data_IF_229839586666
#
_entry.id   IF_229839586666
#
_cell.length_a   1.000
_cell.length_b   1.000
_cell.length_c   1.000
_cell.angle_alpha   90.00
_cell.angle_beta   90.00
_cell.angle_gamma   90.00
#
_symmetry.space_group_name_H-M   'P 1'
#
loop_
_entity.id
_entity.type
_entity.pdbx_description
1 polymer ?
#
# COMPACT_ATOMS: atom_id res chain seq x y z
N UNK A 1 -10.37 -7.85 -11.72
CA UNK A 1 -10.20 -6.71 -11.80
C UNK A 1 -8.54 -6.68 -11.41
N UNK A 2 -7.89 -7.56 -11.87
CA UNK A 2 -6.11 -7.12 -11.95
C UNK A 2 -5.93 -6.38 -12.79
N UNK A 3 -5.11 -5.41 -12.38
CA UNK A 3 -5.16 -4.04 -12.11
C UNK A 3 -3.03 -4.40 -12.90
N UNK A 4 -2.57 -3.62 -13.71
CA UNK A 4 -1.17 -3.51 -14.07
C UNK A 4 -0.47 -2.87 -12.59
N UNK A 5 -0.32 -4.16 -11.37
CA UNK A 5 0.80 -3.26 -10.23
C UNK A 5 1.66 -2.39 -10.48
N UNK A 6 2.21 -2.39 -11.83
CA UNK A 6 3.17 -0.71 -12.10
C UNK A 6 3.00 0.04 -11.92
N UNK A 7 1.44 0.08 -12.31
CA UNK A 7 1.07 1.34 -12.26
C UNK A 7 0.21 1.66 -11.03
N UNK A 8 0.22 0.75 -10.60
CA UNK A 8 -0.71 0.86 -9.28
C UNK A 8 0.87 1.13 -8.40
N UNK A 9 1.25 0.75 -8.02
CA UNK A 9 2.73 1.38 -7.50
C UNK A 9 3.35 2.86 -7.92
N UNK A 10 2.78 3.37 -9.13
CA UNK A 10 2.89 4.29 -9.37
C UNK A 10 1.89 5.22 -9.27
N UNK A 11 0.67 5.07 -8.76
CA UNK A 11 -0.43 5.62 -8.63
C UNK A 11 -0.20 6.02 -7.25
N UNK A 12 0.70 5.12 -6.20
CA UNK A 12 0.56 5.25 -4.83
C UNK A 12 1.72 6.91 -4.41
N UNK A 13 2.28 7.56 -5.53
CA UNK A 13 2.60 7.99 -5.20
C UNK A 13 1.79 9.51 -5.55
N UNK A 14 0.40 9.63 -5.65
CA UNK A 14 -0.37 10.46 -6.43
C UNK A 14 -0.17 10.97 -4.90
N UNK A 15 -0.86 12.76 -4.96
CA UNK A 15 -1.60 13.24 -4.07
C UNK A 15 -3.28 14.15 -4.19
N UNK A 16 -3.37 14.94 -3.49
CA UNK A 16 -4.68 15.17 -3.82
C UNK A 16 -6.20 14.01 -3.69
N UNK A 17 -7.28 14.73 -3.93
CA UNK A 17 -8.35 14.40 -3.83
C UNK A 17 -9.15 13.67 -5.40
N UNK A 18 -10.62 13.67 -4.96
CA UNK A 18 -11.18 12.95 -6.36
C UNK A 18 -11.35 13.94 -7.73
N UNK A 19 -11.27 15.79 -7.26
CA UNK A 19 -11.10 16.63 -8.08
C UNK A 19 -9.68 16.76 -9.15
N UNK A 20 -8.93 16.26 -8.17
CA UNK A 20 -7.29 16.16 -8.23
C UNK A 20 -6.92 15.02 -9.39
N UNK A 21 -6.76 15.36 -10.93
CA UNK A 21 -6.43 14.16 -11.66
C UNK A 21 -5.31 13.46 -11.73
N UNK A 22 -5.76 12.17 -11.74
CA UNK A 22 -4.33 11.34 -11.52
C UNK A 22 -4.22 11.08 -10.41
N UNK A 23 -4.93 11.42 -8.98
CA UNK A 23 -5.07 11.08 -7.98
C UNK A 23 -6.17 10.00 -7.77
N UNK A 24 -5.56 8.87 -6.28
CA UNK A 24 -6.17 7.56 -6.62
C UNK A 24 -7.40 7.65 -6.63
N UNK A 25 -8.32 8.63 -5.82
CA UNK A 25 -9.71 8.63 -5.53
C UNK A 25 -10.09 9.30 -7.32
N UNK A 26 -9.26 9.89 -7.42
CA UNK A 26 -9.99 10.46 -9.13
C UNK A 26 -10.05 9.35 -10.08
N UNK A 27 -8.85 8.25 -9.66
CA UNK A 27 -8.52 7.50 -10.64
C UNK A 27 -9.95 6.18 -10.71
N UNK A 28 -9.76 5.54 -9.21
CA UNK A 28 -11.16 4.74 -9.14
C UNK A 28 -12.45 5.18 -9.00
N UNK A 29 -12.83 6.14 -8.48
CA UNK A 29 -14.24 6.91 -8.32
C UNK A 29 -14.58 7.75 -9.28
N UNK A 30 -13.77 8.25 -10.41
CA UNK A 30 -14.10 8.60 -12.01
C UNK A 30 -13.88 7.98 -12.63
N UNK A 31 -12.50 7.65 -13.17
CA UNK A 31 -12.07 7.20 -14.42
C UNK A 31 -12.02 5.72 -15.12
N UNK A 32 -12.11 5.44 -13.74
CA UNK A 32 -12.72 3.58 -13.84
C UNK A 32 -13.95 3.24 -13.61
N UNK A 33 -14.92 4.58 -13.16
CA UNK A 33 -16.42 4.88 -13.64
C UNK A 33 -17.23 5.18 -14.88
N UNK A 34 -15.95 5.98 -15.66
CA UNK A 34 -16.44 6.46 -16.97
C UNK A 34 -16.48 5.54 -17.73
N UNK A 35 -17.86 5.10 -18.46
CA UNK A 35 -17.72 3.75 -19.56
C UNK A 35 -17.33 4.79 -20.93
N UNK A 36 -18.07 5.87 -20.97
CA UNK A 36 -17.44 6.47 -22.41
C UNK A 36 -15.85 6.20 -22.94
N UNK A 37 -14.80 6.43 -21.80
CA UNK A 37 -13.18 6.38 -21.88
C UNK A 37 -12.79 5.37 -21.27
N UNK A 38 -11.44 5.38 -21.61
CA UNK A 38 -10.37 4.05 -20.90
C UNK A 38 -9.46 5.40 -19.94
N UNK A 39 -9.33 4.52 -18.87
CA UNK A 39 -8.71 5.37 -17.85
C UNK A 39 -7.25 5.74 -18.51
N UNK A 40 -6.29 6.47 -18.27
CA UNK A 40 -5.26 7.48 -19.00
C UNK A 40 -4.39 8.05 -18.26
N UNK A 41 -4.95 8.98 -16.68
CA UNK A 41 -4.40 9.42 -15.68
C UNK A 41 -4.07 8.71 -14.81
N UNK A 42 -2.20 8.23 -14.69
CA UNK A 42 -1.98 7.64 -13.47
C UNK A 42 -0.85 8.38 -12.29
N UNK A 43 -1.15 9.64 -11.58
CA UNK A 43 -0.36 10.32 -11.11
C UNK A 43 -0.28 11.18 -12.02
N UNK A 44 1.08 11.05 -12.53
CA UNK A 44 1.72 12.36 -13.50
C UNK A 44 1.62 11.81 -14.94
N UNK A 45 1.36 10.56 -15.20
CA UNK A 45 1.46 9.57 -16.25
C UNK A 45 0.09 9.44 -16.57
N UNK A 46 0.56 9.94 -18.06
CA UNK A 46 -0.45 9.52 -19.57
C UNK A 46 -0.07 8.08 -19.81
N UNK A 47 -0.90 7.28 -19.08
CA UNK A 47 -0.88 5.53 -19.25
C UNK A 47 -2.30 4.99 -19.53
N UNK A 48 -2.65 3.86 -20.21
CA UNK A 48 -3.93 3.11 -20.08
C UNK A 48 -3.49 2.08 -19.36
N UNK A 49 -4.18 1.42 -18.44
CA UNK A 49 -3.92 0.40 -17.33
C UNK A 49 -4.70 -0.84 -18.65
N UNK A 50 -4.12 -1.56 -18.64
CA UNK A 50 -4.32 -3.06 -19.25
C UNK A 50 -5.53 -3.71 -17.69
N UNK A 51 -6.36 -3.64 -17.52
CA UNK A 51 -7.68 -3.95 -17.01
C UNK A 51 -8.30 -5.14 -17.34
N UNK A 52 -8.91 -6.22 -16.86
CA UNK A 52 -10.45 -6.69 -17.18
C UNK A 52 -11.40 -5.92 -16.35
N UNK A 53 -11.99 -5.71 -17.51
CA UNK A 53 -13.07 -4.99 -17.10
C UNK A 53 -14.51 -6.15 -16.77
N UNK A 54 -15.06 -5.95 -15.69
CA UNK A 54 -16.16 -6.82 -15.26
C UNK A 54 -17.34 -6.00 -14.84
N UNK A 55 -18.62 -6.63 -14.29
CA UNK A 55 -19.49 -5.99 -14.35
C UNK A 55 -19.68 -4.52 -13.24
N UNK A 56 -20.51 -3.39 -13.41
CA UNK A 56 -20.45 -2.34 -12.72
C UNK A 56 -20.49 -2.52 -11.29
N UNK A 57 -21.17 -3.65 -10.61
CA UNK A 57 -21.59 -3.92 -9.38
C UNK A 57 -20.47 -4.89 -9.17
N UNK A 58 -19.50 -5.17 -9.49
CA UNK A 58 -18.01 -5.93 -9.13
C UNK A 58 -17.03 -5.37 -9.47
N UNK A 59 -16.97 -4.55 -9.91
CA UNK A 59 -15.87 -2.85 -9.62
C UNK A 59 -15.57 -3.04 -8.19
N UNK A 60 -14.03 -2.11 -7.97
CA UNK A 60 -14.23 -1.29 -6.99
C UNK A 60 -14.55 -0.64 -6.43
N UNK A 61 -15.12 -1.12 -5.13
CA UNK A 61 -16.60 -0.09 -4.12
C UNK A 61 -15.52 0.56 -2.64
N UNK A 62 -14.77 0.09 -2.38
CA UNK A 62 -13.91 0.50 -0.97
C UNK A 62 -12.23 1.13 -1.85
N UNK A 63 -12.42 2.55 -1.64
CA UNK A 63 -11.08 3.36 -1.65
C UNK A 63 -10.47 4.13 -1.34
N UNK A 64 -9.39 3.75 -0.21
CA UNK A 64 -9.03 4.47 1.06
C UNK A 64 -7.39 4.66 0.59
N UNK A 65 -7.69 6.03 0.98
CA UNK A 65 -5.72 6.58 0.32
C UNK A 65 -5.33 6.83 1.99
N UNK A 66 -4.33 6.78 2.07
CA UNK A 66 -3.80 6.87 4.00
C UNK A 66 -2.47 7.70 3.50
N UNK A 67 -2.14 8.49 4.28
CA UNK A 67 -0.98 9.75 4.03
C UNK A 67 -0.76 10.23 6.19
N UNK A 68 0.23 9.32 6.40
CA UNK A 68 0.79 9.37 7.68
C UNK A 68 0.77 10.80 8.45
N UNK A 69 1.36 12.02 7.14
CA UNK A 69 1.88 13.09 6.97
C UNK A 69 0.70 13.97 8.21
N UNK A 70 -0.32 13.66 7.15
CA UNK A 70 -1.78 14.39 6.87
C UNK A 70 -2.51 13.80 8.78
N UNK A 71 -1.98 12.56 8.77
CA UNK A 71 -2.60 12.27 10.26
C UNK A 71 -2.19 11.99 11.27
N UNK A 72 -0.83 12.23 11.16
CA UNK A 72 -0.09 11.95 12.67
C UNK A 72 0.69 12.95 12.46
N UNK A 73 1.26 13.43 11.90
CA UNK A 73 2.80 14.82 11.30
C UNK A 73 3.93 13.77 11.65
N UNK A 74 4.02 12.65 12.26
CA UNK A 74 4.92 11.90 12.72
C UNK A 74 5.98 10.63 11.41
N UNK A 75 5.09 11.45 10.12
CA UNK A 75 5.87 10.26 9.04
C UNK A 75 5.20 10.75 7.93
N UNK A 76 6.12 10.40 6.82
CA UNK A 76 6.02 10.88 5.21
C UNK A 76 5.64 9.24 4.60
N UNK A 77 4.76 8.16 5.06
CA UNK A 77 4.20 6.81 4.56
C UNK A 77 3.24 7.09 3.99
N UNK A 78 2.85 6.69 2.48
CA UNK A 78 1.79 6.44 2.39
C UNK A 78 1.39 5.38 1.30
N UNK A 79 0.07 5.31 1.16
CA UNK A 79 -0.30 4.29 0.84
C UNK A 79 -1.92 4.05 0.56
N UNK A 80 -2.53 3.37 -0.42
CA UNK A 80 -3.87 3.40 -0.83
C UNK A 80 -4.02 1.87 -0.52
N UNK A 81 -5.69 1.34 -0.71
CA UNK A 81 -6.27 0.58 -0.56
C UNK A 81 -7.02 0.10 -1.39
N UNK A 82 -7.45 -0.60 -2.33
CA UNK A 82 -9.20 -0.52 -3.33
C UNK A 82 -9.25 -2.25 -2.92
N UNK A 83 -10.56 -2.65 -2.46
CA UNK A 83 -11.55 -3.30 -2.62
C UNK A 83 -12.88 -3.72 -3.38
N UNK A 84 -13.18 -4.85 -4.38
CA UNK A 84 -13.96 -5.28 -4.82
C UNK A 84 -14.18 -6.19 -4.43
N UNK A 85 -15.89 -7.10 -4.77
CA UNK A 85 -16.35 -8.30 -4.43
C UNK A 85 -15.27 -9.43 -4.28
N UNK A 86 -14.34 -9.48 -5.21
CA UNK A 86 -13.37 -10.52 -5.57
C UNK A 86 -11.74 -10.17 -4.69
N UNK A 87 -11.23 -8.88 -4.85
CA UNK A 87 -10.12 -8.53 -5.01
C UNK A 87 -9.65 -7.30 -4.34
N UNK A 88 -8.83 -7.65 -3.28
CA UNK A 88 -8.34 -6.53 -3.00
C UNK A 88 -6.77 -6.02 -3.07
N UNK A 89 -6.35 -4.83 -3.30
CA UNK A 89 -5.30 -4.34 -3.82
C UNK A 89 -4.62 -3.58 -2.64
N UNK A 90 -3.51 -3.44 -2.38
CA UNK A 90 -2.44 -2.60 -1.61
C UNK A 90 -1.58 -2.39 -2.10
N UNK A 91 -1.35 -0.88 -2.32
CA UNK A 91 -0.15 -0.13 -2.95
C UNK A 91 0.44 0.91 -1.88
N UNK A 92 1.99 0.20 -1.71
CA UNK A 92 2.94 1.62 -0.88
C UNK A 92 3.12 2.25 -1.68
N UNK A 93 3.53 3.48 -1.20
CA UNK A 93 4.75 4.43 -1.92
C UNK A 93 5.72 4.43 -1.17
N UNK A 94 7.04 5.03 -2.39
CA UNK A 94 8.32 4.51 -1.78
C UNK A 94 8.11 6.24 -0.82
N UNK A 95 9.85 6.81 -1.05
CA UNK A 95 9.91 8.04 -0.65
C UNK A 95 10.09 8.87 -2.19
N UNK A 96 9.81 9.85 -2.38
CA UNK A 96 10.33 10.70 -3.14
C UNK A 96 11.73 11.14 -3.32
N UNK A 97 12.59 11.63 -2.06
CA UNK A 97 13.72 11.83 -2.11
C UNK A 97 14.51 10.59 -2.08
N UNK A 98 15.09 9.78 -3.35
CA UNK A 98 15.73 8.45 -3.43
C UNK A 98 17.14 9.15 -2.97
N UNK A 99 17.55 10.41 -3.39
CA UNK A 99 19.04 10.72 -2.48
C UNK A 99 19.42 10.31 -1.24
N UNK A 100 18.29 11.25 -0.38
CA UNK A 100 18.36 11.48 0.44
C UNK A 100 18.16 9.68 1.41
N UNK A 101 17.53 8.98 1.16
CA UNK A 101 17.21 7.44 1.35
C UNK A 101 18.62 6.89 0.84
N UNK A 102 19.10 6.74 0.17
CA UNK A 102 20.54 6.26 -0.33
C UNK A 102 21.36 6.89 0.89
N UNK A 103 21.35 7.97 0.93
CA UNK A 103 22.90 8.88 2.29
C UNK A 103 22.19 8.62 3.58
N UNK A 104 21.03 8.65 4.11
CA UNK A 104 20.37 8.27 5.17
C UNK A 104 20.23 6.75 5.65
N UNK A 105 20.91 5.68 5.05
CA UNK A 105 20.73 4.19 5.28
C UNK A 105 21.18 4.05 5.82
N UNK A 106 21.29 4.35 7.47
CA UNK A 106 21.60 3.80 8.89
C UNK A 106 21.18 2.82 8.89
N UNK A 107 22.18 1.66 8.24
CA UNK A 107 22.12 0.15 8.40
C UNK A 107 21.98 -0.12 9.81
N UNK A 108 20.77 -0.02 10.75
CA UNK A 108 20.58 -0.52 11.78
C UNK A 108 19.49 -1.67 11.65
N UNK A 109 20.04 -2.75 11.45
CA UNK A 109 18.95 -4.05 11.70
C UNK A 109 18.52 -4.81 12.91
N UNK A 110 17.69 -4.51 12.80
CA UNK A 110 16.63 -5.12 14.23
C UNK A 110 15.91 -6.13 13.95
N UNK A 111 16.35 -7.21 14.60
CA UNK A 111 16.29 -8.39 14.89
C UNK A 111 14.22 -9.06 15.00
N UNK A 112 13.65 -9.69 14.21
CA UNK A 112 12.27 -9.71 14.19
C UNK A 112 12.02 -10.98 14.44
N UNK A 113 13.02 -11.93 15.43
CA UNK A 113 12.50 -12.97 16.19
C UNK A 113 11.87 -12.67 17.37
N UNK A 114 11.08 -13.53 18.02
CA UNK A 114 10.58 -13.05 19.23
C UNK A 114 11.25 -14.19 20.43
N UNK A 115 12.19 -14.81 19.95
CA UNK A 115 13.10 -15.36 21.09
C UNK A 115 14.15 -14.71 21.52
N UNK A 116 14.66 -13.48 21.43
CA UNK A 116 15.22 -12.55 22.12
C UNK A 116 14.96 -11.41 23.03
N UNK A 117 15.24 -11.44 24.25
CA UNK A 117 14.69 -10.33 24.52
C UNK A 117 15.00 -8.34 24.53
N UNK A 118 16.04 -8.83 23.43
CA UNK A 118 15.99 -7.28 22.81
C UNK A 118 15.59 -7.14 21.96
N UNK A 119 14.88 -8.62 20.92
CA UNK A 119 14.27 -8.25 19.73
C UNK A 119 13.27 -7.92 19.70
N UNK A 120 12.22 -7.04 18.78
CA UNK A 120 10.94 -6.51 18.57
C UNK A 120 10.20 -7.25 18.56
N UNK A 121 10.22 -8.56 18.54
CA UNK A 121 9.17 -9.56 17.89
C UNK A 121 7.96 -8.86 17.02
N UNK A 122 8.08 -9.09 16.09
CA UNK A 122 7.22 -8.92 14.69
C UNK A 122 6.11 -9.36 14.87
N UNK A 123 5.77 -10.85 15.48
CA UNK A 123 4.19 -11.06 15.44
C UNK A 123 4.00 -11.94 14.42
N UNK A 124 4.38 -12.00 12.84
CA UNK A 124 4.63 -12.54 11.83
C UNK A 124 5.61 -13.24 11.32
N UNK A 125 6.84 -12.70 11.46
CA UNK A 125 8.25 -13.24 10.89
C UNK A 125 9.27 -13.81 12.01
N UNK A 126 9.18 -14.88 12.03
CA UNK A 126 10.25 -15.70 13.01
C UNK A 126 11.81 -15.35 13.18
N UNK A 127 11.90 -15.19 11.56
CA UNK A 127 13.61 -15.00 11.38
C UNK A 127 14.21 -14.10 10.71
N UNK A 128 15.43 -13.32 10.90
CA UNK A 128 15.43 -12.77 9.84
C UNK A 128 16.16 -10.90 10.38
N UNK A 129 16.35 -9.96 10.16
CA UNK A 129 16.13 -8.55 10.45
C UNK A 129 15.71 -7.53 9.28
N UNK A 130 15.37 -6.64 9.77
CA UNK A 130 14.80 -5.57 9.26
C UNK A 130 15.58 -4.18 9.18
N UNK A 131 15.25 -3.19 7.91
CA UNK A 131 15.73 -1.87 8.61
C UNK A 131 15.09 -1.21 9.54
N UNK A 132 15.14 -0.46 10.48
CA UNK A 132 14.59 -0.09 11.48
C UNK A 132 13.28 1.25 10.57
N UNK A 133 14.28 2.09 9.80
CA UNK A 133 13.19 3.25 9.47
C UNK A 133 12.29 2.33 8.55
N UNK A 134 12.56 1.23 7.94
CA UNK A 134 11.23 0.45 7.08
C UNK A 134 10.30 -0.05 8.09
N UNK A 135 10.14 -0.81 9.40
CA UNK A 135 9.84 -1.17 10.24
C UNK A 135 9.36 -0.01 10.70
N UNK A 136 9.62 0.59 11.11
CA UNK A 136 8.57 2.08 11.92
C UNK A 136 7.59 2.70 11.06
N UNK A 137 7.77 2.88 9.58
CA UNK A 137 6.82 3.35 8.56
C UNK A 137 6.21 2.41 8.70
N UNK A 138 6.06 0.90 7.87
CA UNK A 138 5.40 0.48 8.23
C UNK A 138 4.40 -0.24 9.53
N UNK A 139 5.06 0.26 10.81
CA UNK A 139 3.86 0.03 11.71
C UNK A 139 3.45 0.98 12.09
N UNK A 140 3.50 2.78 11.71
CA UNK A 140 2.86 3.53 11.85
C UNK A 140 1.80 3.82 11.26
N UNK A 141 1.76 2.91 9.91
CA UNK A 141 0.30 3.07 9.17
C UNK A 141 -0.48 2.15 9.83
N UNK A 142 -0.21 1.01 10.48
CA UNK A 142 -1.03 0.07 11.20
C UNK A 142 -1.54 0.50 12.54
N UNK A 143 -1.14 1.61 13.05
CA UNK A 143 -1.99 2.74 13.73
C UNK A 143 -2.76 3.20 13.59
N UNK A 144 -2.58 3.72 12.09
CA UNK A 144 -3.63 5.10 12.04
C UNK A 144 -4.47 4.34 12.14
N UNK A 145 -5.95 5.35 11.74
CA UNK A 145 -7.51 4.85 11.74
C UNK A 145 -7.35 4.96 10.15
N UNK A 146 -8.84 4.09 9.66
CA UNK A 146 -8.96 4.09 8.45
C UNK A 146 -9.71 5.01 8.36
N UNK A 147 -9.67 5.65 6.69
CA UNK A 147 -10.76 7.14 6.72
C UNK A 147 -12.24 6.81 7.01
N UNK A 148 -12.19 5.74 6.06
CA UNK A 148 -13.62 5.00 5.93
C UNK A 148 -14.75 4.75 6.81
N UNK A 149 -13.79 4.67 8.56
CA UNK A 149 -14.40 4.63 9.62
C UNK A 149 -15.13 5.80 10.55
N UNK A 150 -16.23 5.66 10.03
CA UNK A 150 -16.83 7.28 11.01
C UNK A 150 -16.98 7.02 12.29
N UNK A 151 -16.32 5.46 12.91
CA UNK A 151 -16.77 5.34 14.89
C UNK A 151 -15.45 5.57 15.36
N UNK A 152 -13.69 5.84 14.10
CA UNK A 152 -12.60 5.76 14.47
C UNK A 152 -12.61 5.19 15.28
N UNK A 153 -12.59 3.57 15.40
CA UNK A 153 -12.06 2.32 16.21
C UNK A 153 -11.70 1.31 15.13
N UNK A 154 -11.40 1.32 13.85
CA UNK A 154 -10.92 0.22 13.10
C UNK A 154 -9.71 0.99 12.82
N UNK A 155 -8.36 0.72 12.66
CA UNK A 155 -6.94 0.88 12.16
C UNK A 155 -7.47 0.21 10.58
N UNK A 156 -6.15 0.79 10.13
CA UNK A 156 -6.32 0.60 8.75
C UNK A 156 -5.31 -0.67 8.72
N UNK A 157 -4.38 -1.51 9.46
CA UNK A 157 -4.55 -3.01 9.07
C UNK A 157 -5.88 -3.44 9.70
N UNK A 158 -6.21 -3.47 10.50
CA UNK A 158 -7.77 -3.37 10.90
C UNK A 158 -8.56 -4.19 9.66
N UNK A 159 -8.95 -2.97 9.20
CA UNK A 159 -9.51 -2.77 7.95
C UNK A 159 -9.13 -3.77 7.11
N UNK A 160 -7.98 -3.78 6.30
CA UNK A 160 -7.33 -4.39 5.07
C UNK A 160 -7.64 -5.89 5.77
N UNK A 161 -6.96 -6.10 6.85
CA UNK A 161 -7.59 -7.45 7.55
C UNK A 161 -8.87 -8.08 7.29
N UNK A 162 -9.72 -6.74 7.31
CA UNK A 162 -11.32 -7.52 7.50
C UNK A 162 -11.45 -7.66 5.80
N UNK A 163 -10.96 -7.08 5.03
CA UNK A 163 -11.39 -7.05 3.85
C UNK A 163 -10.65 -8.01 2.64
N UNK A 164 -9.62 -8.52 3.34
CA UNK A 164 -8.85 -9.77 2.47
C UNK A 164 -9.49 -11.01 2.47
N UNK A 165 -10.42 -11.56 3.64
CA UNK A 165 -11.04 -12.32 3.91
C UNK A 165 -12.25 -13.22 2.56
N UNK A 166 -11.24 -14.18 2.17
CA UNK A 166 -12.05 -14.94 1.24
C UNK A 166 -12.05 -14.24 0.01
N UNK A 167 -10.69 -13.07 -0.54
CA UNK A 167 -10.64 -12.06 -1.92
C UNK A 167 -9.30 -12.56 -1.76
N UNK A 168 -8.71 -12.40 -3.40
CA UNK A 168 -7.84 -12.53 -3.67
C UNK A 168 -6.82 -11.02 -3.46
N UNK A 169 -5.72 -11.47 -2.96
CA UNK A 169 -4.78 -9.99 -2.45
C UNK A 169 -3.87 -9.83 -3.21
N UNK A 170 -3.27 -8.38 -3.65
CA UNK A 170 -2.56 -8.26 -4.33
C UNK A 170 -2.00 -6.97 -3.64
N UNK A 171 -0.55 -7.28 -3.41
CA UNK A 171 0.34 -5.98 -2.77
C UNK A 171 1.27 -5.17 -3.38
N UNK A 172 1.65 -4.15 -3.82
CA UNK A 172 2.67 -3.84 -4.96
C UNK A 172 3.18 -2.55 -3.87
N UNK A 173 4.64 -1.95 -4.79
CA UNK A 173 5.27 -0.72 -4.43
C UNK A 173 6.56 -0.82 -5.28
N UNK A 174 6.67 0.52 -5.21
CA UNK A 174 8.09 1.09 -5.53
C UNK A 174 9.17 1.60 -4.68
N UNK A 175 10.60 1.34 -4.92
CA UNK A 175 11.51 1.20 -4.52
C UNK A 175 11.16 1.49 -2.98
N UNK A 176 11.40 2.27 -1.47
CA UNK A 176 11.17 1.87 -0.31
C UNK A 176 9.77 1.55 -0.48
N UNK A 177 8.66 1.94 -1.18
CA UNK A 177 7.31 0.91 -0.98
C UNK A 177 7.34 -0.19 -1.28
N UNK A 178 8.26 -0.96 -2.36
CA UNK A 178 8.38 -2.41 -2.11
C UNK A 178 8.56 -3.22 -0.99
N UNK A 179 10.05 -2.85 -0.33
CA UNK A 179 9.92 -2.83 1.00
C UNK A 179 8.87 -2.71 2.13
N UNK A 180 8.05 -2.05 1.99
CA UNK A 180 7.14 -1.64 2.86
C UNK A 180 5.72 -3.10 2.61
N UNK A 181 5.60 -3.13 1.47
CA UNK A 181 4.81 -3.91 0.62
C UNK A 181 5.45 -5.50 0.60
N UNK A 182 6.51 -5.83 0.90
CA UNK A 182 7.22 -7.07 1.05
C UNK A 182 6.71 -7.03 2.89
N UNK A 183 6.75 -6.41 3.79
CA UNK A 183 6.66 -6.61 5.24
C UNK A 183 4.81 -6.79 5.33
N UNK A 184 4.24 -6.13 4.37
CA UNK A 184 2.59 -6.23 4.70
C UNK A 184 2.03 -7.39 4.00
N UNK A 185 3.04 -8.10 2.99
CA UNK A 185 2.80 -9.66 2.37
C UNK A 185 3.34 -10.35 3.36
N UNK A 186 3.91 -9.92 4.40
CA UNK A 186 4.81 -11.39 5.46
C UNK A 186 3.88 -11.26 6.22
N UNK A 187 3.03 -9.77 6.39
CA UNK A 187 1.67 -10.23 7.78
C UNK A 187 0.76 -10.37 7.22
N UNK A 188 0.58 -10.91 6.14
CA UNK A 188 -0.86 -11.08 5.35
C UNK A 188 -0.73 -12.48 4.49
N UNK A 189 0.81 -13.14 5.11
CA UNK A 189 1.04 -14.55 4.41
C UNK A 189 -0.24 -15.64 4.39
N UNK A 190 -0.85 -15.70 5.19
CA UNK A 190 -2.05 -16.64 5.38
C UNK A 190 -3.24 -16.38 4.33
N UNK A 191 -3.47 -15.11 3.67
CA UNK A 191 -4.14 -14.94 2.60
C UNK A 191 -3.18 -14.84 1.52
N UNK A 192 -2.52 -15.37 1.60
CA UNK A 192 -1.60 -15.91 0.18
C UNK A 192 -1.87 -14.93 -0.84
N UNK A 193 -0.63 -13.13 -0.48
CA UNK A 193 -0.57 -12.37 -1.16
C UNK A 193 -0.02 -12.57 -2.80
N UNK A 194 -0.48 -12.00 -3.47
CA UNK A 194 0.39 -11.80 -4.83
C UNK A 194 1.04 -10.66 -5.10
N UNK A 195 2.83 -10.67 -4.43
CA UNK A 195 3.90 -9.73 -4.13
C UNK A 195 4.48 -9.32 -5.55
N UNK A 196 4.06 -8.11 -5.75
CA UNK A 196 4.98 -7.30 -6.91
C UNK A 196 5.66 -6.22 -6.35
N UNK A 197 6.82 -6.09 -6.55
CA UNK A 197 7.88 -4.93 -6.28
C UNK A 197 9.03 -4.71 -7.45
N UNK A 198 8.90 -2.57 -7.33
CA UNK A 198 9.83 -2.62 -8.39
C UNK A 198 11.04 -1.92 -7.85
N UNK A 199 12.24 -1.79 -8.42
CA UNK A 199 13.27 -0.83 -7.62
C UNK A 199 13.40 -1.11 -6.12
N UNK A 200 12.97 -2.47 -5.99
CA UNK A 200 12.82 -2.59 -4.25
C UNK A 200 14.44 -2.90 -3.85
N UNK A 201 15.11 -2.23 -2.53
CA UNK A 201 16.08 -2.63 -1.65
C UNK A 201 15.66 -4.03 -1.09
N UNK A 202 16.94 -4.18 -0.25
CA UNK A 202 17.12 -5.45 0.68
C UNK A 202 16.28 -4.91 1.82
N UNK A 203 15.30 -5.72 2.31
CA UNK A 203 14.30 -5.77 3.12
C UNK A 203 14.54 -6.75 4.26
N UNK A 204 14.07 -7.99 4.42
CA UNK A 204 14.38 -9.15 5.11
C UNK A 204 15.99 -10.28 5.09
#
# INVERSE_FOLDING_TARGET
NAHNQCLMSVLAYAGGDVDTEGSVTHFFNRQMMDVSKRPYQVEKASATPVVYDVPFSERYSRVEFIDSETADKQGDTRLFYVASKSDVLVSWRGTISLENYLTDLTFQPLSLSCDDEKALCSGFIHSGKVHKGFWEAFSLVGKLIAPSDKTKTITVFRDILDLVKNKRLFICGHSLGGALALLHSAQLKEHNPCFYSYGMPRTL
#
